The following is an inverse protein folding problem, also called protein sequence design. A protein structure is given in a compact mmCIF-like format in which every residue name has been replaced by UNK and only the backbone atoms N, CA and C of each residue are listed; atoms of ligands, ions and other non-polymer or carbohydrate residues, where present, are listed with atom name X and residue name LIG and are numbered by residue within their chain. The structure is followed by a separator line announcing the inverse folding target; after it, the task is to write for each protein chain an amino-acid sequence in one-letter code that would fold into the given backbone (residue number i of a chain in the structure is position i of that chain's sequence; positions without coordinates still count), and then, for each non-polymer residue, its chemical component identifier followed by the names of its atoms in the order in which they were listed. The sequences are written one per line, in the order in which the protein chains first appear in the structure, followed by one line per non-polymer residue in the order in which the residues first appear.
data_IF_140749311099
#
_entry.id   IF_140749311099
#
_cell.length_a   1.000
_cell.length_b   1.000
_cell.length_c   1.000
_cell.angle_alpha   90.00
_cell.angle_beta   90.00
_cell.angle_gamma   90.00
#
_symmetry.space_group_name_H-M   'P 1'
#
loop_
_entity.id
_entity.type
_entity.pdbx_description
1 polymer ?
#
# COMPACT_ATOMS: atom_id res chain seq x y z
N UNK A 1 -1.09 -20.64 8.04
CA UNK A 1 0.65 -19.39 7.74
C UNK A 1 0.38 -18.42 6.97
N UNK A 2 1.16 -17.56 7.65
CA UNK A 2 0.70 -16.15 7.20
C UNK A 2 1.56 -15.77 5.67
N UNK A 3 0.56 -15.73 4.68
CA UNK A 3 0.79 -15.32 3.80
C UNK A 3 0.97 -13.88 3.11
N UNK A 4 0.63 -13.11 4.12
CA UNK A 4 0.71 -11.38 3.73
C UNK A 4 2.12 -11.29 4.15
N UNK A 5 2.36 -10.43 2.93
CA UNK A 5 3.98 -9.80 3.16
C UNK A 5 3.91 -8.58 2.61
N UNK A 6 4.62 -7.74 4.13
CA UNK A 6 4.87 -6.64 3.78
C UNK A 6 6.13 -5.80 3.69
N UNK A 7 7.10 -5.12 2.64
CA UNK A 7 8.15 -5.00 2.11
C UNK A 7 8.36 -3.68 1.89
N UNK A 8 8.86 -2.67 2.57
CA UNK A 8 10.02 -1.23 1.75
C UNK A 8 11.11 -1.63 1.22
N UNK A 9 10.93 -0.79 0.10
CA UNK A 9 12.19 -1.39 -0.69
C UNK A 9 12.84 0.04 -0.66
N UNK A 10 14.00 0.15 0.09
CA UNK A 10 14.69 1.74 0.21
C UNK A 10 15.20 2.00 -0.97
N UNK A 11 15.88 1.68 -1.70
CA UNK A 11 16.25 2.10 -2.19
C UNK A 11 15.31 2.69 -3.68
N UNK A 12 13.97 2.10 -3.69
CA UNK A 12 13.14 2.68 -4.41
C UNK A 12 12.34 3.36 -4.08
N UNK A 13 12.07 3.40 -2.72
CA UNK A 13 11.07 4.30 -2.01
C UNK A 13 9.83 4.04 -2.50
N UNK A 14 9.40 2.51 -2.24
CA UNK A 14 8.19 1.51 -2.51
C UNK A 14 7.76 0.68 -1.91
N UNK A 15 6.55 0.55 -1.22
CA UNK A 15 6.37 -0.05 0.21
C UNK A 15 5.18 -1.43 -0.56
N UNK A 16 5.77 -2.66 -0.79
CA UNK A 16 5.32 -3.50 -1.72
C UNK A 16 4.50 -4.58 -0.68
N UNK A 17 3.41 -4.83 -0.87
CA UNK A 17 2.21 -5.56 -0.08
C UNK A 17 1.58 -6.91 -1.01
N UNK A 18 1.94 -8.09 -0.69
CA UNK A 18 1.43 -9.13 -1.04
C UNK A 18 0.27 -10.12 0.00
N UNK A 19 -0.44 -10.21 -1.24
CA UNK A 19 -1.33 -11.09 -0.11
C UNK A 19 -1.46 -12.27 -0.63
N UNK A 20 -0.20 -13.38 -0.66
CA UNK A 20 0.19 -14.84 -0.27
C UNK A 20 0.06 -15.58 -1.82
N UNK A 21 -1.21 -14.88 -2.31
CA UNK A 21 -1.74 -15.59 -3.55
C UNK A 21 -0.43 -15.52 -4.95
N UNK A 22 -0.20 -16.59 -5.41
CA UNK A 22 0.71 -16.40 -6.88
C UNK A 22 0.02 -16.52 -7.53
N UNK A 23 -0.18 -16.01 -8.46
CA UNK A 23 -0.86 -15.49 -9.98
C UNK A 23 -0.15 -15.80 -10.93
N UNK A 24 -0.55 -16.91 -11.70
CA UNK A 24 0.38 -17.20 -13.54
C UNK A 24 -0.25 -16.28 -14.09
N UNK A 25 -0.83 -15.29 -14.13
CA UNK A 25 -1.58 -14.51 -15.34
C UNK A 25 -1.54 -13.37 -14.56
N UNK A 26 -0.58 -12.35 -13.68
CA UNK A 26 -0.83 -11.08 -13.29
C UNK A 26 -0.78 -9.91 -14.12
N UNK A 27 -1.20 -8.88 -14.00
CA UNK A 27 -1.73 -7.67 -14.53
C UNK A 27 -1.30 -6.56 -13.49
N UNK A 28 -1.31 -5.43 -14.17
CA UNK A 28 -1.16 -4.24 -12.86
C UNK A 28 -1.85 -3.06 -13.73
N UNK A 29 -2.50 -2.80 -12.51
CA UNK A 29 -3.31 -1.02 -13.09
C UNK A 29 -2.56 0.00 -11.75
N UNK A 30 -2.55 1.02 -12.93
CA UNK A 30 -1.45 2.08 -11.89
C UNK A 30 -2.81 3.23 -11.71
N UNK A 31 -3.01 3.58 -10.68
CA UNK A 31 -3.69 4.71 -10.08
C UNK A 31 -2.71 5.11 -9.26
N UNK A 32 -2.70 6.67 -9.96
CA UNK A 32 -1.94 7.67 -9.17
C UNK A 32 -0.01 6.97 -8.32
N UNK A 33 -0.08 7.12 -7.51
CA UNK A 33 1.27 6.13 -6.99
C UNK A 33 0.94 4.75 -6.46
N UNK A 34 -0.29 4.22 -6.70
CA UNK A 34 -0.60 2.57 -6.65
C UNK A 34 -0.18 1.97 -7.94
N UNK A 35 0.19 0.55 -7.47
CA UNK A 35 0.26 -0.59 -8.62
C UNK A 35 0.01 -1.61 -8.39
N UNK A 36 -1.63 -1.90 -8.59
CA UNK A 36 -2.33 -2.78 -8.06
C UNK A 36 -1.87 -4.33 -8.83
N UNK A 37 -1.97 -5.14 -8.31
CA UNK A 37 -1.69 -6.40 -9.01
C UNK A 37 -2.72 -7.25 -8.67
N UNK A 38 -3.10 -8.06 -9.96
CA UNK A 38 -4.25 -8.49 -10.00
C UNK A 38 -4.60 -10.31 -10.25
N UNK A 39 -5.12 -10.95 -10.86
CA UNK A 39 -4.69 -12.34 -11.39
C UNK A 39 -5.97 -11.70 -12.78
N UNK A 40 -5.30 -12.03 -14.04
CA UNK A 40 -6.45 -11.72 -15.19
C UNK A 40 -7.53 -12.48 -15.23
N UNK A 41 -7.42 -14.11 -14.85
CA UNK A 41 -8.36 -14.92 -15.19
C UNK A 41 -9.88 -14.76 -13.60
N UNK A 42 -9.41 -14.38 -12.43
CA UNK A 42 -10.05 -14.48 -11.16
C UNK A 42 -10.73 -12.91 -11.03
N UNK A 43 -9.47 -11.79 -11.23
CA UNK A 43 -9.32 -10.58 -11.02
C UNK A 43 -8.96 -10.41 -8.97
N UNK A 44 -8.82 -11.43 -8.94
CA UNK A 44 -8.30 -11.31 -7.26
C UNK A 44 -7.11 -10.69 -6.96
N UNK A 45 -7.01 -9.78 -5.88
CA UNK A 45 -6.21 -8.93 -5.66
C UNK A 45 -5.06 -9.53 -5.37
N UNK A 46 -4.11 -9.89 -5.89
CA UNK A 46 -2.51 -9.91 -5.08
C UNK A 46 -1.44 -9.44 -4.45
N UNK A 47 -1.39 -8.27 -4.59
CA UNK A 47 -0.99 -7.38 -4.54
C UNK A 47 -0.79 -5.80 -4.71
N UNK A 48 -0.24 -5.04 -3.86
CA UNK A 48 -0.13 -3.31 -4.39
C UNK A 48 1.13 -2.99 -3.82
N UNK A 49 1.26 -1.85 -4.80
CA UNK A 49 2.83 -1.82 -4.53
C UNK A 49 2.80 -0.07 -4.37
N UNK A 50 2.84 0.87 -3.58
CA UNK A 50 3.08 2.00 -3.46
C UNK A 50 4.27 3.00 -3.69
N UNK A 51 4.35 3.68 -5.20
CA UNK A 51 5.42 3.96 -5.39
C UNK A 51 5.37 5.61 -4.71
N UNK A 52 6.55 6.04 -4.08
CA UNK A 52 7.47 7.48 -3.85
C UNK A 52 6.04 7.23 -1.96
N UNK A 53 6.43 5.86 -1.61
CA UNK A 53 5.59 5.54 0.14
C UNK A 53 5.85 6.86 0.74
N UNK A 54 7.19 6.85 1.29
CA UNK A 54 7.03 8.19 1.61
C UNK A 54 6.84 9.67 1.46
N UNK A 55 7.12 10.04 0.18
CA UNK A 55 6.80 11.13 -0.18
C UNK A 55 4.89 10.78 -0.54
N UNK A 56 4.29 9.75 -0.65
CA UNK A 56 2.72 10.20 -0.84
C UNK A 56 2.16 9.93 0.77
N UNK A 57 3.02 9.42 1.71
CA UNK A 57 2.66 9.30 3.15
C UNK A 57 2.56 11.17 3.39
N UNK A 58 3.66 11.37 3.44
CA UNK A 58 3.76 13.40 4.15
C UNK A 58 2.79 14.33 3.07
N UNK A 59 2.23 13.49 2.30
CA UNK A 59 1.40 14.65 1.40
C UNK A 59 0.12 13.64 1.97
N UNK A 60 -0.22 12.93 2.25
CA UNK A 60 -1.58 12.45 2.81
C UNK A 60 -1.60 13.46 4.50
N UNK A 61 -0.90 13.02 5.72
CA UNK A 61 -0.59 13.94 6.63
C UNK A 61 -0.76 14.93 5.93
N UNK A 62 -0.34 15.52 5.23
CA UNK A 62 -0.47 17.60 5.54
C UNK A 62 -1.76 17.34 5.17
N UNK A 63 -2.41 16.85 3.81
CA UNK A 63 -3.87 16.93 3.54
C UNK A 63 -4.92 16.70 4.49
N UNK A 64 -4.34 15.82 5.63
CA UNK A 64 -5.70 15.49 6.53
C UNK A 64 -5.34 16.54 7.59
N UNK A 65 -4.17 17.32 7.88
CA UNK A 65 -3.90 18.53 8.40
C UNK A 65 -4.53 19.53 8.04
N UNK A 66 -4.82 19.82 7.40
CA UNK A 66 -5.72 20.50 6.22
C UNK A 66 -6.52 20.65 6.40
N UNK A 67 -7.55 19.51 6.83
CA UNK A 67 -9.02 19.63 6.76
C UNK A 67 -9.84 20.17 8.15
N UNK A 68 -8.95 20.09 9.15
CA UNK A 68 -8.60 20.30 10.61
C UNK A 68 -7.36 19.59 11.41
N UNK A 69 -7.79 19.79 13.13
CA UNK A 69 -6.82 19.39 13.80
C UNK A 69 -7.12 17.81 14.08
N UNK A 70 -6.38 16.91 13.54
CA UNK A 70 -6.19 15.66 13.59
C UNK A 70 -5.38 15.33 15.11
N UNK A 71 -5.38 13.96 15.90
CA UNK A 71 -4.90 13.86 16.82
C UNK A 71 -4.42 12.50 16.65
N UNK A 72 -3.70 12.01 16.25
CA UNK A 72 -2.90 10.92 16.52
C UNK A 72 -2.02 10.20 17.51
N UNK A 73 -3.43 9.36 18.50
CA UNK A 73 -2.99 8.50 19.31
C UNK A 73 -2.38 7.85 19.14
N UNK A 74 -1.34 7.62 18.24
CA UNK A 74 -0.68 6.65 17.60
C UNK A 74 -0.72 5.19 17.92
N UNK A 75 -0.65 4.45 19.24
CA UNK A 75 -1.07 3.42 20.10
C UNK A 75 -2.41 2.91 19.84
N UNK A 76 -3.21 4.02 19.75
CA UNK A 76 -4.34 3.92 20.08
C UNK A 76 -5.12 3.20 18.43
N UNK A 77 -4.31 4.00 17.67
CA UNK A 77 -4.95 4.63 16.05
C UNK A 77 -4.54 3.18 15.86
N UNK A 78 -3.55 2.47 15.75
CA UNK A 78 -2.65 1.39 15.34
C UNK A 78 -2.52 0.22 15.87
N UNK A 79 -3.24 0.00 17.71
CA UNK A 79 -3.60 -1.26 18.07
C UNK A 79 -4.77 -1.75 18.06
N UNK A 80 -6.06 -1.21 17.34
CA UNK A 80 -7.17 -1.56 17.56
C UNK A 80 -7.74 -2.84 17.30
#
# INVERSE_FOLDING_TARGET
MDENQIRYVEERDELEIYFGDETRLPYCEHIGPFVIERDSETNKLCGVIIKDFEKTLRTLVYKLKMIGPIVLDGPEMFNS
#
